data_IF_721647847472
#
_entry.id   IF_721647847472
#
_cell.length_a   1.000
_cell.length_b   1.000
_cell.length_c   1.000
_cell.angle_alpha   90.00
_cell.angle_beta   90.00
_cell.angle_gamma   90.00
#
_symmetry.space_group_name_H-M   'P 1'
#
loop_
_entity.id
_entity.type
_entity.pdbx_description
1 polymer ?
#
# COMPACT_ATOMS: atom_id res chain seq x y z
N UNK A 1 -7.14 -28.43 5.42
CA UNK A 1 -6.46 -28.10 6.05
C UNK A 1 -6.14 -26.62 6.16
N UNK A 2 -5.57 -25.25 7.26
CA UNK A 2 -5.39 -24.06 6.63
C UNK A 2 -4.20 -24.00 6.09
N UNK A 3 -4.24 -23.28 4.77
CA UNK A 3 -2.82 -22.62 4.48
C UNK A 3 -2.25 -21.75 5.50
N UNK A 4 -0.86 -22.05 5.03
CA UNK A 4 0.31 -21.35 6.01
C UNK A 4 1.14 -20.22 5.22
N UNK A 5 0.98 -19.01 5.60
CA UNK A 5 1.29 -17.77 5.13
C UNK A 5 2.53 -17.30 6.02
N UNK A 6 3.64 -17.15 4.86
CA UNK A 6 4.70 -16.67 5.54
C UNK A 6 4.34 -15.03 5.35
N UNK A 7 4.59 -14.00 6.14
CA UNK A 7 4.10 -12.64 5.77
C UNK A 7 5.59 -12.28 6.40
N UNK A 8 6.13 -11.46 5.42
CA UNK A 8 6.92 -10.37 5.65
C UNK A 8 7.05 -9.17 6.01
N UNK A 9 7.60 -8.27 6.47
CA UNK A 9 7.62 -7.15 7.31
C UNK A 9 5.74 -7.24 7.89
N UNK A 10 5.89 -7.93 8.66
CA UNK A 10 4.95 -8.63 9.91
C UNK A 10 4.22 -7.55 10.70
N UNK A 11 5.31 -6.85 10.91
CA UNK A 11 4.50 -5.62 11.86
C UNK A 11 4.22 -4.24 10.78
N UNK A 12 4.32 -4.47 10.10
CA UNK A 12 3.76 -3.25 8.90
C UNK A 12 2.43 -3.31 8.85
N UNK A 13 1.83 -1.47 8.13
CA UNK A 13 0.57 -1.21 8.73
C UNK A 13 -0.76 -2.17 7.75
N UNK A 14 0.10 -2.65 6.95
CA UNK A 14 -1.26 -3.35 5.44
C UNK A 14 -1.08 -4.74 6.17
N UNK A 15 0.56 -5.27 6.71
CA UNK A 15 0.53 -6.76 6.98
C UNK A 15 -0.31 -6.97 8.24
N UNK A 16 -0.50 -6.11 9.06
CA UNK A 16 -1.02 -6.29 10.16
C UNK A 16 -2.80 -6.21 10.22
N UNK A 17 -3.10 -5.28 9.31
CA UNK A 17 -4.83 -5.38 9.13
C UNK A 17 -5.11 -6.77 8.64
N UNK A 18 -4.38 -6.89 7.80
CA UNK A 18 -4.56 -8.61 6.85
C UNK A 18 -4.24 -10.05 7.95
N UNK A 19 -2.69 -10.19 9.10
CA UNK A 19 -3.06 -11.18 9.95
C UNK A 19 -4.21 -10.93 11.05
N UNK A 20 -4.85 -9.73 11.43
CA UNK A 20 -5.50 -9.58 12.23
C UNK A 20 -6.90 -10.04 11.94
N UNK A 21 -7.30 -9.62 10.85
CA UNK A 21 -8.69 -10.12 9.89
C UNK A 21 -8.76 -11.56 9.76
N UNK A 22 -7.37 -12.23 9.67
CA UNK A 22 -7.32 -13.35 8.90
C UNK A 22 -6.66 -14.08 9.57
N UNK A 23 -6.40 -13.96 11.04
CA UNK A 23 -6.00 -14.89 11.82
C UNK A 23 -6.67 -16.53 12.50
N UNK A 24 -8.08 -16.07 12.03
CA UNK A 24 -8.62 -17.75 12.40
C UNK A 24 -8.71 -18.39 10.84
N UNK A 25 -8.45 -17.87 9.60
CA UNK A 25 -8.56 -18.15 8.20
C UNK A 25 -7.25 -19.05 8.18
N UNK A 26 -6.19 -18.54 8.14
CA UNK A 26 -4.62 -18.92 7.94
C UNK A 26 -3.88 -19.54 9.29
N UNK A 27 -2.72 -19.82 9.57
CA UNK A 27 -1.51 -20.30 9.70
C UNK A 27 -0.57 -19.13 9.37
N UNK A 28 0.18 -18.72 10.40
CA UNK A 28 0.68 -17.18 10.02
C UNK A 28 2.26 -17.33 10.52
N UNK A 29 3.10 -17.74 9.87
CA UNK A 29 4.53 -17.23 9.79
C UNK A 29 5.02 -15.79 9.65
N UNK A 30 5.84 -15.26 10.83
CA UNK A 30 5.84 -13.77 10.50
C UNK A 30 6.85 -13.84 10.59
N UNK A 31 7.82 -12.80 9.76
CA UNK A 31 8.84 -12.28 9.48
C UNK A 31 9.01 -10.94 9.41
N UNK A 32 10.22 -10.20 10.88
CA UNK A 32 9.71 -8.98 11.29
C UNK A 32 11.51 -9.03 10.84
N UNK A 33 12.05 -7.46 11.62
CA UNK A 33 13.36 -7.18 11.37
C UNK A 33 14.44 -8.16 12.35
N UNK A 34 13.55 -8.97 13.47
CA UNK A 34 14.05 -9.27 14.42
C UNK A 34 14.50 -10.91 13.97
N UNK A 35 13.72 -11.63 13.03
CA UNK A 35 14.32 -12.72 12.45
C UNK A 35 14.99 -12.42 10.92
N UNK A 36 15.20 -11.58 10.33
CA UNK A 36 15.81 -11.32 9.07
C UNK A 36 15.81 -9.56 8.61
N UNK A 37 17.19 -9.15 8.87
CA UNK A 37 17.48 -7.63 8.11
C UNK A 37 17.50 -8.12 6.94
N UNK A 38 16.13 -7.46 5.85
CA UNK A 38 16.15 -6.86 4.61
C UNK A 38 17.29 -6.13 3.82
N UNK A 39 18.12 -5.51 4.68
CA UNK A 39 19.49 -5.22 4.39
C UNK A 39 20.92 -6.32 4.20
N UNK A 40 20.25 -7.20 4.32
CA UNK A 40 21.24 -8.56 3.90
C UNK A 40 20.15 -9.26 3.09
N UNK A 41 20.54 -9.67 1.92
CA UNK A 41 19.50 -10.61 1.09
C UNK A 41 19.43 -12.03 1.46
N UNK A 42 21.11 -12.66 1.85
CA UNK A 42 21.40 -13.69 2.56
C UNK A 42 20.99 -14.42 3.17
N UNK A 43 20.75 -13.22 4.57
CA UNK A 43 20.08 -13.83 5.67
C UNK A 43 18.40 -13.67 5.53
N UNK A 44 18.02 -12.98 4.85
CA UNK A 44 16.42 -13.42 3.65
C UNK A 44 16.02 -14.72 3.43
N UNK A 45 16.81 -14.60 2.55
CA UNK A 45 17.17 -16.05 1.68
C UNK A 45 17.03 -17.21 2.53
N UNK A 46 17.89 -17.57 3.33
CA UNK A 46 18.16 -18.00 4.15
C UNK A 46 16.50 -18.57 5.74
N UNK A 47 16.54 -17.42 5.78
CA UNK A 47 15.52 -17.98 6.83
C UNK A 47 14.19 -18.23 6.11
N UNK A 48 13.55 -17.44 4.81
CA UNK A 48 12.88 -18.22 3.83
C UNK A 48 12.69 -19.18 3.83
N UNK A 49 13.54 -19.61 3.16
CA UNK A 49 14.15 -21.14 2.81
C UNK A 49 13.56 -22.26 3.90
N UNK A 50 14.06 -22.01 5.67
CA UNK A 50 13.86 -22.68 6.35
C UNK A 50 12.54 -22.79 7.05
N UNK A 51 11.77 -21.91 6.17
CA UNK A 51 10.17 -22.19 6.60
C UNK A 51 9.04 -22.92 5.89
N UNK A 52 8.24 -23.69 6.00
CA UNK A 52 7.35 -24.26 5.05
C UNK A 52 5.99 -23.79 4.99
N UNK A 53 5.51 -23.05 3.96
CA UNK A 53 4.35 -22.36 3.66
C UNK A 53 3.95 -22.67 2.41
N UNK A 54 2.53 -22.37 1.95
CA UNK A 54 1.90 -22.35 0.84
C UNK A 54 1.69 -21.00 0.70
N UNK A 55 1.75 -20.08 1.09
CA UNK A 55 1.82 -18.40 0.24
C UNK A 55 2.79 -17.64 1.09
N UNK A 56 3.43 -16.77 0.11
CA UNK A 56 4.60 -15.39 0.67
C UNK A 56 3.49 -14.26 0.68
N UNK A 57 3.18 -13.42 1.59
CA UNK A 57 2.42 -12.09 1.62
C UNK A 57 3.82 -11.43 2.07
N UNK A 58 3.99 -10.28 0.85
CA UNK A 58 5.30 -10.02 0.50
C UNK A 58 5.15 -8.50 0.81
N UNK A 59 5.13 -8.08 1.94
CA UNK A 59 4.45 -6.32 1.96
C UNK A 59 5.89 -5.81 2.74
N UNK A 60 7.46 -6.45 2.76
CA UNK A 60 8.11 -5.78 3.62
C UNK A 60 8.92 -4.90 2.12
N UNK A 61 9.28 -3.33 2.72
CA UNK A 61 9.83 -2.34 1.67
C UNK A 61 9.99 -1.04 2.42
N UNK A 62 11.12 -0.46 2.46
CA UNK A 62 10.97 0.96 2.36
C UNK A 62 10.06 1.83 1.16
N UNK A 63 9.15 2.34 1.78
CA UNK A 63 7.98 2.95 1.10
C UNK A 63 8.36 4.36 0.95
N UNK A 64 9.26 4.97 2.03
CA UNK A 64 9.12 6.30 1.80
C UNK A 64 10.17 7.14 0.90
N UNK A 65 9.32 7.32 -0.04
CA UNK A 65 10.26 7.70 -1.31
C UNK A 65 11.06 8.44 -0.78
N UNK A 66 11.29 10.06 -0.21
CA UNK A 66 12.17 10.53 0.23
C UNK A 66 14.04 9.92 1.10
N UNK A 67 13.19 8.51 1.76
CA UNK A 67 14.46 8.16 2.27
C UNK A 67 14.78 6.87 1.27
N UNK A 68 13.99 6.88 0.27
CA UNK A 68 14.65 5.69 -1.16
C UNK A 68 15.47 7.07 -1.99
N UNK A 69 15.05 8.21 -2.10
CA UNK A 69 16.14 9.09 -2.62
C UNK A 69 17.37 9.68 -2.12
N UNK A 70 17.30 9.22 -0.86
CA UNK A 70 18.74 9.74 -0.05
C UNK A 70 19.58 8.28 0.35
N UNK A 71 19.01 7.46 0.40
CA UNK A 71 19.48 6.01 0.09
C UNK A 71 19.32 5.05 -0.53
N UNK A 72 19.88 5.59 -1.98
CA UNK A 72 19.18 4.53 -3.13
C UNK A 72 19.75 3.16 -3.29
N UNK A 73 21.10 3.17 -2.89
CA UNK A 73 21.89 1.72 -2.67
C UNK A 73 20.97 0.97 -1.62
N UNK A 74 20.87 1.44 -0.24
CA UNK A 74 19.79 0.72 0.40
C UNK A 74 18.68 0.30 0.24
N UNK A 75 17.96 1.46 -0.54
CA UNK A 75 16.34 1.01 -1.35
C UNK A 75 16.49 -0.40 -2.07
N UNK A 76 17.32 -0.06 -2.73
CA UNK A 76 17.92 -1.06 -3.54
C UNK A 76 17.83 -2.61 -3.13
N UNK A 77 18.91 -2.31 -2.13
CA UNK A 77 18.85 -3.70 -1.65
C UNK A 77 17.83 -4.50 -0.96
N UNK A 78 16.89 -3.44 0.02
CA UNK A 78 15.68 -3.86 0.55
C UNK A 78 14.65 -4.49 -0.07
N UNK A 79 14.46 -3.78 -0.75
CA UNK A 79 12.96 -3.63 -1.77
C UNK A 79 13.28 -4.62 -3.22
N UNK A 80 14.54 -4.49 -4.02
CA UNK A 80 14.80 -5.56 -4.96
C UNK A 80 15.33 -6.64 -4.53
N UNK A 81 16.48 -6.53 -4.16
CA UNK A 81 17.79 -8.04 -3.92
C UNK A 81 16.71 -8.55 -2.81
N UNK A 82 16.86 -8.34 -1.63
CA UNK A 82 15.74 -9.28 -1.13
C UNK A 82 14.49 -9.59 -1.05
N UNK A 83 13.79 -8.77 -2.62
CA UNK A 83 12.91 -9.39 -2.98
C UNK A 83 13.11 -10.68 -4.12
N UNK A 84 13.83 -10.73 -4.28
CA UNK A 84 14.65 -11.62 -5.56
C UNK A 84 14.93 -12.71 -5.19
N UNK A 85 15.58 -13.06 -3.74
CA UNK A 85 15.24 -13.83 -2.50
C UNK A 85 14.64 -14.56 -2.44
N UNK A 86 13.48 -13.88 -2.10
CA UNK A 86 11.86 -14.62 -1.73
C UNK A 86 11.25 -14.83 -3.16
N UNK A 87 11.19 -14.34 -4.07
CA UNK A 87 10.49 -14.79 -5.37
C UNK A 87 11.39 -16.32 -5.67
N UNK A 88 12.49 -16.50 -5.67
CA UNK A 88 13.07 -17.47 -5.75
C UNK A 88 13.08 -18.89 -4.82
N UNK A 89 12.56 -18.32 -3.91
CA UNK A 89 12.27 -19.27 -2.46
C UNK A 89 10.85 -20.02 -2.97
N UNK A 90 9.96 -18.58 -3.36
CA UNK A 90 8.64 -18.95 -3.71
C UNK A 90 8.33 -19.71 -4.61
N UNK A 91 9.28 -19.60 -5.95
CA UNK A 91 9.36 -20.58 -6.99
C UNK A 91 9.91 -22.03 -6.78
N UNK A 92 11.20 -21.86 -5.84
CA UNK A 92 11.68 -23.08 -5.48
C UNK A 92 11.27 -23.98 -4.44
N UNK A 93 9.91 -23.72 -3.91
CA UNK A 93 8.88 -24.17 -3.06
C UNK A 93 7.08 -24.78 -3.51
N UNK A 94 6.92 -23.90 -4.74
CA UNK A 94 5.40 -23.82 -5.27
C UNK A 94 4.84 -23.05 -4.72
N UNK A 95 5.14 -22.26 -3.82
CA UNK A 95 4.41 -21.35 -3.21
C UNK A 95 3.85 -20.11 -3.81
N UNK A 96 2.94 -19.67 -3.70
CA UNK A 96 2.31 -18.30 -4.42
C UNK A 96 2.77 -17.39 -3.41
N UNK A 97 3.38 -16.16 -4.56
CA UNK A 97 3.38 -15.03 -3.66
C UNK A 97 1.97 -14.23 -4.08
N UNK A 98 2.17 -13.70 -2.85
CA UNK A 98 0.98 -11.98 -3.28
C UNK A 98 2.02 -11.02 -2.69
N UNK A 99 2.67 -10.27 -3.98
CA UNK A 99 3.41 -9.40 -3.84
C UNK A 99 2.95 -7.65 -3.65
N UNK A 100 2.90 -7.10 -2.78
CA UNK A 100 2.77 -5.72 -2.86
C UNK A 100 3.88 -4.84 -3.27
N UNK A 101 3.09 -4.12 -4.70
CA UNK A 101 3.48 -2.99 -5.18
C UNK A 101 2.84 -1.91 -5.14
N UNK A 102 2.68 -0.97 -6.36
CA UNK A 102 2.05 0.87 -6.25
C UNK A 102 1.61 1.13 -7.35
N UNK A 103 1.11 2.18 -6.97
CA UNK A 103 0.29 3.46 -8.48
C UNK A 103 1.84 3.96 -8.76
N UNK A 104 3.33 4.39 -7.55
CA UNK A 104 4.20 5.15 -7.80
C UNK A 104 4.95 4.67 -9.02
N UNK A 105 4.66 3.46 -10.02
CA UNK A 105 5.16 2.93 -10.89
C UNK A 105 5.15 3.70 -11.95
N UNK A 106 3.88 4.54 -12.02
CA UNK A 106 3.13 5.32 -12.60
C UNK A 106 3.57 7.05 -12.93
N UNK A 107 4.42 7.41 -11.98
CA UNK A 107 4.58 8.85 -11.21
C UNK A 107 5.47 9.54 -12.17
N UNK A 108 5.88 9.32 -13.38
CA UNK A 108 6.71 9.57 -14.58
C UNK A 108 6.04 10.21 -15.42
N UNK A 109 4.38 9.71 -15.50
CA UNK A 109 3.26 9.71 -16.86
C UNK A 109 2.77 11.31 -16.48
N UNK A 110 2.93 11.87 -17.94
CA UNK A 110 2.28 12.76 -18.20
C UNK A 110 0.45 12.98 -18.36
N UNK A 111 0.20 11.60 -18.44
CA UNK A 111 -1.03 11.02 -19.06
C UNK A 111 -1.92 11.03 -18.00
N UNK A 112 -3.34 11.67 -17.60
CA UNK A 112 -3.93 11.66 -16.68
C UNK A 112 -4.15 10.16 -16.54
N UNK A 113 -4.51 9.56 -15.02
CA UNK A 113 -5.13 8.11 -14.52
C UNK A 113 -6.70 8.07 -15.27
N UNK A 114 -7.19 7.14 -15.13
CA UNK A 114 -7.37 5.57 -14.41
C UNK A 114 -6.04 4.94 -15.14
N UNK A 115 -4.76 4.44 -14.82
CA UNK A 115 -3.73 3.59 -15.05
C UNK A 115 -4.76 2.19 -15.48
N UNK A 116 -4.90 1.10 -15.98
CA UNK A 116 -4.86 -0.32 -16.43
C UNK A 116 -3.56 -0.87 -16.02
N UNK A 117 -3.74 -2.18 -16.27
CA UNK A 117 -2.52 -3.09 -15.74
C UNK A 117 -1.39 -2.80 -17.03
N UNK A 118 -2.10 -2.75 -18.19
CA UNK A 118 -1.76 -3.03 -19.52
C UNK A 118 -0.68 -1.20 -19.46
N UNK A 119 -0.81 -0.59 -18.96
CA UNK A 119 0.09 0.37 -18.87
C UNK A 119 1.54 0.33 -18.43
N UNK A 120 2.27 0.78 -19.63
CA UNK A 120 3.63 1.27 -19.29
C UNK A 120 3.92 1.91 -18.52
N UNK A 121 4.76 1.23 -17.65
CA UNK A 121 5.84 1.67 -16.98
C UNK A 121 6.36 3.15 -16.90
N UNK A 122 6.50 4.38 -15.76
CA UNK A 122 6.97 5.72 -16.16
C UNK A 122 7.43 6.15 -14.78
N UNK A 123 8.20 5.70 -13.66
CA UNK A 123 8.99 6.25 -12.75
C UNK A 123 9.80 6.96 -12.94
N UNK A 124 9.69 8.08 -11.81
CA UNK A 124 10.98 9.41 -12.08
C UNK A 124 11.23 9.16 -10.28
N UNK A 125 11.09 8.17 -9.36
CA UNK A 125 11.19 7.96 -7.87
C UNK A 125 11.94 6.62 -8.05
N UNK A 126 13.10 6.81 -7.12
CA UNK A 126 13.92 5.36 -6.87
C UNK A 126 13.25 4.33 -6.39
N UNK A 127 12.04 4.71 -5.41
CA UNK A 127 10.73 3.46 -4.87
C UNK A 127 10.17 3.22 -6.05
N UNK A 128 9.64 4.25 -6.85
CA UNK A 128 8.47 3.40 -8.16
C UNK A 128 9.80 2.61 -8.79
N UNK A 129 11.06 2.99 -9.48
CA UNK A 129 11.70 2.05 -10.28
C UNK A 129 12.08 0.63 -9.75
N UNK A 130 12.26 0.82 -8.54
CA UNK A 130 12.60 -0.27 -7.40
C UNK A 130 11.47 -1.14 -7.51
N UNK A 131 9.78 -0.80 -7.71
CA UNK A 131 8.86 -1.59 -7.89
C UNK A 131 8.92 -2.03 -9.30
N UNK A 132 9.36 -1.81 -10.34
CA UNK A 132 9.10 -1.90 -11.33
C UNK A 132 10.05 -3.08 -11.82
N UNK A 133 10.94 -2.86 -11.28
CA UNK A 133 12.69 -4.05 -11.32
C UNK A 133 11.90 -5.37 -10.56
N UNK A 134 11.26 -5.40 -9.35
CA UNK A 134 10.74 -6.59 -9.00
C UNK A 134 9.73 -6.89 -9.56
N UNK A 135 8.65 -6.11 -10.32
CA UNK A 135 7.47 -7.02 -10.97
C UNK A 135 8.00 -7.48 -12.31
N UNK A 136 8.86 -6.71 -12.80
CA UNK A 136 9.62 -7.46 -13.88
C UNK A 136 10.38 -8.36 -13.55
N UNK A 137 11.07 -8.80 -12.37
CA UNK A 137 11.65 -10.34 -11.96
C UNK A 137 10.12 -11.22 -11.40
N UNK A 138 9.74 -10.75 -11.10
CA UNK A 138 8.48 -11.77 -10.60
C UNK A 138 8.28 -12.10 -11.82
N UNK A 139 7.80 -11.74 -13.05
CA UNK A 139 7.26 -12.12 -14.22
C UNK A 139 8.15 -12.88 -14.80
N UNK A 140 9.53 -12.56 -15.30
CA UNK A 140 10.51 -13.36 -15.55
C UNK A 140 10.68 -14.34 -14.80
N UNK A 141 10.73 -14.76 -13.78
CA UNK A 141 10.83 -15.82 -13.04
C UNK A 141 9.79 -16.85 -13.27
N UNK A 142 8.76 -16.31 -13.82
CA UNK A 142 7.31 -17.89 -13.55
C UNK A 142 6.77 -18.63 -12.44
N UNK A 143 7.23 -17.62 -11.42
CA UNK A 143 6.56 -18.33 -9.92
C UNK A 143 5.02 -17.88 -9.84
N UNK A 144 4.29 -18.09 -9.34
CA UNK A 144 2.89 -18.35 -9.30
C UNK A 144 2.62 -16.85 -8.14
N UNK A 145 2.66 -15.89 -8.70
CA UNK A 145 2.16 -14.58 -8.20
C UNK A 145 0.90 -13.81 -8.26
N UNK A 146 0.66 -13.30 -7.33
CA UNK A 146 -0.52 -12.13 -7.50
C UNK A 146 -0.11 -10.86 -7.08
N UNK A 147 0.37 -9.93 -7.71
CA UNK A 147 0.63 -8.62 -7.62
C UNK A 147 -0.12 -7.41 -7.56
N UNK A 148 -0.04 -6.94 -6.41
CA UNK A 148 -1.36 -6.13 -6.66
C UNK A 148 -0.59 -4.80 -6.34
N UNK A 149 -0.68 -3.48 -7.55
CA UNK A 149 -0.60 -1.93 -7.93
C UNK A 149 -1.54 -1.54 -6.46
N UNK A 150 -1.10 -1.34 -5.19
CA UNK A 150 -1.74 -0.56 -4.44
C UNK A 150 -1.87 0.79 -4.53
N UNK A 151 -2.61 1.42 -4.68
CA UNK A 151 -2.99 3.06 -4.19
C UNK A 151 -2.98 2.85 -3.16
N UNK A 152 -3.02 4.53 -2.58
CA UNK A 152 -2.94 4.92 -1.24
C UNK A 152 -3.48 4.69 0.00
N UNK A 153 -3.02 3.58 0.92
CA UNK A 153 -3.59 2.83 2.07
C UNK A 153 -4.06 3.43 2.91
N UNK A 154 -5.37 3.60 3.70
CA UNK A 154 -5.60 4.51 4.69
C UNK A 154 -6.38 3.64 5.71
N UNK A 155 -6.18 4.33 6.98
CA UNK A 155 -6.71 3.55 8.13
C UNK A 155 -5.98 4.12 9.59
N UNK A 156 -5.96 3.70 10.41
CA UNK A 156 -5.81 3.86 12.01
C UNK A 156 -4.98 2.46 12.08
N UNK A 157 -3.43 2.76 12.77
CA UNK A 157 -2.73 1.69 13.05
C UNK A 157 -3.23 0.73 14.66
N UNK A 158 -3.20 -0.38 14.68
CA UNK A 158 -3.46 -0.97 15.96
C UNK A 158 -2.85 -0.40 17.39
N UNK A 159 -2.99 -1.47 18.18
CA UNK A 159 -2.20 -0.90 19.28
C UNK A 159 -1.11 -2.15 19.15
N UNK A 160 0.62 -1.30 19.26
CA UNK A 160 1.48 -2.18 18.98
C UNK A 160 2.46 -1.88 17.53
N UNK A 161 1.14 -1.62 16.56
CA UNK A 161 1.61 -0.75 15.49
C UNK A 161 2.03 -0.11 14.93
N UNK A 162 3.10 -0.19 14.17
CA UNK A 162 3.82 1.39 14.21
C UNK A 162 2.98 1.81 12.93
N UNK A 163 2.32 3.33 13.81
CA UNK A 163 1.50 4.19 13.10
C UNK A 163 2.23 4.64 12.07
N UNK A 164 1.28 4.76 10.28
CA UNK A 164 1.69 5.28 9.49
C UNK A 164 1.01 6.32 9.21
N UNK A 165 1.60 7.47 8.38
CA UNK A 165 1.18 8.20 7.98
C UNK A 165 0.03 8.30 7.23
N UNK A 166 -1.58 8.52 7.85
CA UNK A 166 -2.82 8.74 8.14
C UNK A 166 -3.09 10.10 7.16
N UNK A 167 -3.97 9.77 6.33
CA UNK A 167 -4.49 11.09 5.90
C UNK A 167 -5.37 11.62 7.14
N UNK A 168 -6.28 10.93 7.51
CA UNK A 168 -7.26 11.06 8.74
C UNK A 168 -6.49 11.59 9.95
N UNK A 169 -5.35 10.78 10.34
CA UNK A 169 -4.40 11.31 11.38
C UNK A 169 -4.09 12.50 11.08
N UNK A 170 -3.06 12.81 10.42
CA UNK A 170 -2.56 14.31 9.87
C UNK A 170 -3.79 15.24 10.04
N UNK A 171 -4.87 14.93 9.44
CA UNK A 171 -6.06 16.16 9.52
C UNK A 171 -6.68 16.47 11.08
N UNK A 172 -6.91 15.46 11.52
CA UNK A 172 -7.18 15.50 13.02
C UNK A 172 -5.71 16.04 13.76
N UNK A 173 -4.48 16.12 14.08
CA UNK A 173 -3.55 16.46 14.57
C UNK A 173 -3.51 17.73 13.96
N UNK A 174 -3.85 18.58 12.53
CA UNK A 174 -3.68 19.67 12.56
C UNK A 174 -4.45 20.58 13.42
N UNK A 175 -5.63 20.37 13.45
CA UNK A 175 -6.51 20.63 14.57
C UNK A 175 -6.78 20.43 15.95
N UNK A 176 -6.00 19.43 16.07
CA UNK A 176 -6.13 19.43 17.82
C UNK A 176 -4.74 20.08 18.57
N UNK A 177 -3.59 20.42 17.62
CA UNK A 177 -2.58 20.81 18.02
C UNK A 177 -2.66 22.17 17.31
N UNK A 178 -3.69 22.52 16.84
CA UNK A 178 -3.93 24.08 16.23
C UNK A 178 -2.69 24.14 15.28
N UNK A 179 -2.00 23.40 14.41
CA UNK A 179 -0.76 23.53 13.31
C UNK A 179 -1.23 23.51 12.56
N UNK A 180 -1.25 24.84 11.31
CA UNK A 180 -1.74 24.91 9.92
C UNK A 180 -0.81 23.79 9.23
N UNK A 181 -1.60 22.92 8.35
CA UNK A 181 -1.00 21.75 7.48
C UNK A 181 -1.01 21.82 5.98
N UNK A 182 -0.47 22.21 5.31
CA UNK A 182 -0.66 22.14 3.78
C UNK A 182 -0.90 20.70 3.13
N UNK A 183 -2.03 20.77 2.10
CA UNK A 183 -2.56 19.16 1.57
C UNK A 183 -2.50 19.67 -0.20
N UNK A 184 -1.68 18.63 -0.70
CA UNK A 184 -1.96 18.88 -2.13
C UNK A 184 -3.18 19.68 -3.03
N UNK A 185 -2.85 20.22 -3.95
CA UNK A 185 -4.20 20.40 -4.72
C UNK A 185 -4.04 20.04 -6.10
N UNK A 186 -2.78 19.88 -6.66
CA UNK A 186 -2.28 19.51 -7.96
C UNK A 186 -1.90 17.79 -8.04
N UNK A 187 -2.67 16.43 -7.24
CA UNK A 187 -2.73 15.25 -7.02
C UNK A 187 -3.83 14.87 -6.63
N UNK A 188 -4.10 13.82 -7.66
CA UNK A 188 -5.54 13.12 -7.39
C UNK A 188 -4.75 11.11 -6.99
N UNK A 189 -5.81 10.23 -6.05
CA UNK A 189 -5.33 9.60 -6.01
C UNK A 189 -6.30 8.53 -5.53
N UNK A 190 -6.27 7.08 -5.90
CA UNK A 190 -7.41 5.97 -4.96
C UNK A 190 -6.47 6.23 -3.25
N UNK A 191 -7.48 6.51 -2.86
CA UNK A 191 -7.14 6.22 -1.18
C UNK A 191 -8.19 5.04 -0.62
N UNK A 192 -7.52 4.10 -0.09
CA UNK A 192 -8.50 2.77 -0.01
C UNK A 192 -8.38 2.03 1.65
N UNK A 193 -9.45 2.22 2.02
CA UNK A 193 -9.67 1.66 3.57
C UNK A 193 -8.73 0.42 3.61
N UNK A 194 -7.44 0.05 4.75
CA UNK A 194 -6.77 -0.67 4.46
C UNK A 194 -7.74 -2.12 4.70
N UNK A 195 -8.91 -2.17 5.66
CA UNK A 195 -9.86 -3.28 5.64
C UNK A 195 -10.43 -3.88 4.78
N UNK A 196 -10.69 -3.25 3.69
CA UNK A 196 -11.16 -3.80 2.52
C UNK A 196 -10.41 -4.80 1.43
N UNK A 197 -9.05 -4.34 1.56
CA UNK A 197 -8.13 -5.63 0.92
C UNK A 197 -7.60 -6.27 2.14
N UNK A 198 -7.80 -6.66 3.58
CA UNK A 198 -7.42 -7.61 4.46
C UNK A 198 -8.54 -8.39 4.74
N UNK A 199 -10.08 -7.82 4.61
CA UNK A 199 -11.19 -8.50 4.50
C UNK A 199 -11.78 -9.08 2.95
N UNK A 200 -10.98 -8.99 2.32
CA UNK A 200 -10.81 -10.10 0.95
C UNK A 200 -9.62 -10.65 0.47
N UNK A 201 -8.85 -10.49 1.38
CA UNK A 201 -7.42 -11.43 1.06
C UNK A 201 -7.37 -12.83 1.22
N UNK A 202 -8.37 -13.55 1.42
CA UNK A 202 -8.70 -14.89 0.86
C UNK A 202 -8.69 -15.04 -0.58
N UNK A 203 -9.69 -14.50 -0.67
CA UNK A 203 -10.03 -14.36 -2.57
C UNK A 203 -8.93 -13.48 -3.14
N UNK A 204 -8.33 -13.02 -2.60
CA UNK A 204 -7.18 -12.45 -3.32
C UNK A 204 -5.35 -13.65 -3.56
N UNK A 205 -5.93 -14.12 -2.41
CA UNK A 205 -4.86 -15.16 -2.45
C UNK A 205 -5.71 -17.15 -3.48
N UNK A 206 -6.64 -16.31 -3.96
CA UNK A 206 -7.21 -17.26 -4.76
C UNK A 206 -7.26 -16.76 -6.26
N UNK A 207 -6.51 -15.63 -6.52
CA UNK A 207 -6.29 -15.04 -8.21
C UNK A 207 -5.51 -15.80 -8.76
N UNK A 208 -5.66 -15.89 -10.00
CA UNK A 208 -4.98 -16.13 -10.69
C UNK A 208 -3.80 -15.65 -10.71
N UNK A 209 -2.47 -15.86 -11.26
CA UNK A 209 -1.32 -14.89 -11.55
C UNK A 209 -1.02 -14.01 -12.16
N UNK A 210 -0.61 -12.90 -12.06
CA UNK A 210 -0.98 -11.58 -12.63
C UNK A 210 -0.98 -10.44 -11.97
N UNK A 211 -0.72 -9.37 -12.62
CA UNK A 211 -1.44 -8.15 -12.23
C UNK A 211 -2.40 -7.28 -11.80
N UNK A 212 -2.65 -6.85 -10.46
CA UNK A 212 -3.68 -6.27 -10.21
C UNK A 212 -4.19 -5.16 -9.54
N UNK A 213 -4.66 -4.11 -10.04
CA UNK A 213 -4.81 -2.79 -9.40
C UNK A 213 -5.89 -2.62 -7.86
N UNK A 214 -5.21 -2.50 -7.19
CA UNK A 214 -5.75 -2.28 -5.76
C UNK A 214 -6.05 -0.54 -5.45
N UNK A 215 -7.61 -0.04 -5.54
CA UNK A 215 -7.91 1.11 -5.31
C UNK A 215 -9.54 1.87 -4.86
N UNK A 216 -9.43 2.54 -3.72
CA UNK A 216 -11.00 2.90 -4.25
C UNK A 216 -11.24 3.71 -5.41
N UNK A 217 -12.57 4.11 -5.72
CA UNK A 217 -12.52 5.50 -6.23
C UNK A 217 -11.88 6.36 -5.79
N UNK A 218 -11.93 7.50 -6.35
CA UNK A 218 -11.51 9.17 -5.67
C UNK A 218 -11.47 10.20 -6.95
N UNK A 219 -12.34 11.09 -6.91
CA UNK A 219 -12.17 11.95 -8.20
C UNK A 219 -11.68 13.38 -7.50
N UNK A 220 -11.33 13.03 -6.29
CA UNK A 220 -10.95 14.24 -5.53
C UNK A 220 -9.42 14.47 -5.16
N UNK A 221 -8.88 15.53 -4.59
CA UNK A 221 -7.55 16.02 -4.71
C UNK A 221 -7.16 15.48 -3.57
N UNK A 222 -5.97 15.47 -2.83
CA UNK A 222 -5.96 15.10 -1.82
C UNK A 222 -5.78 16.38 -0.87
N UNK A 223 -6.32 17.44 -0.97
CA UNK A 223 -6.66 18.75 0.04
C UNK A 223 -8.33 18.66 -0.01
N UNK A 224 -8.81 18.45 -1.14
CA UNK A 224 -10.35 18.03 -0.94
C UNK A 224 -10.63 16.46 -0.25
N UNK A 225 -10.13 15.89 -0.27
CA UNK A 225 -10.38 14.57 0.62
C UNK A 225 -9.91 14.98 2.01
N UNK A 226 -9.09 15.99 2.47
CA UNK A 226 -8.81 16.15 3.67
C UNK A 226 -9.80 17.07 4.23
N UNK A 227 -10.56 18.25 3.72
CA UNK A 227 -11.46 19.05 4.09
C UNK A 227 -12.98 18.29 3.83
N UNK A 228 -13.17 16.82 3.23
CA UNK A 228 -13.79 16.18 3.72
C UNK A 228 -14.00 15.55 5.10
N UNK A 229 -12.88 14.81 4.86
CA UNK A 229 -12.31 13.77 6.10
C UNK A 229 -12.87 15.09 7.81
N UNK A 230 -12.06 16.40 7.46
CA UNK A 230 -12.19 17.01 8.39
C UNK A 230 -14.10 17.42 8.73
N UNK A 231 -14.93 17.49 7.57
CA UNK A 231 -16.27 17.78 7.78
C UNK A 231 -17.09 16.12 8.46
N UNK A 232 -16.69 15.46 7.75
CA UNK A 232 -17.33 14.13 8.47
C UNK A 232 -16.35 13.66 10.40
N UNK A 233 -15.74 14.13 10.55
CA UNK A 233 -15.06 14.86 11.63
C UNK A 233 -15.64 15.70 12.73
N UNK A 234 -16.91 16.24 12.16
CA UNK A 234 -17.15 17.44 12.80
C UNK A 234 -16.58 18.62 13.19
N UNK A 235 -15.44 18.70 12.19
CA UNK A 235 -14.63 19.58 12.16
C UNK A 235 -15.39 20.99 11.90
N UNK A 236 -15.56 22.27 12.25
CA UNK A 236 -15.57 23.54 12.03
C UNK A 236 -15.14 24.00 10.86
N UNK A 237 -16.10 24.84 10.16
CA UNK A 237 -15.32 25.32 8.24
C UNK A 237 -14.50 26.50 8.95
N UNK A 238 -15.02 27.19 10.25
CA UNK A 238 -13.74 27.82 10.96
C UNK A 238 -12.50 27.76 10.85
N UNK A 239 -12.71 26.21 11.22
CA UNK A 239 -11.06 25.74 11.77
C UNK A 239 -10.59 24.65 10.49
N UNK A 240 -11.54 24.47 9.61
CA UNK A 240 -10.97 23.90 8.57
C UNK A 240 -10.47 24.86 8.08
N UNK A 241 -10.83 26.31 7.52
CA UNK A 241 -10.00 27.42 6.83
C UNK A 241 -8.67 27.24 7.44
N UNK A 242 -8.87 27.39 8.41
CA UNK A 242 -7.43 27.57 9.85
C UNK A 242 -6.30 27.10 9.69
N UNK A 243 -6.51 25.77 9.44
CA UNK A 243 -6.07 24.42 9.68
C UNK A 243 -5.44 23.54 8.55
N UNK A 244 -6.38 23.20 7.67
CA UNK A 244 -6.16 22.47 6.38
C UNK A 244 -6.15 23.21 5.00
N UNK A 245 -4.68 23.46 4.80
CA UNK A 245 -4.53 24.09 3.68
C UNK A 245 -4.38 23.93 2.58
N UNK A 246 -4.51 24.63 1.65
CA UNK A 246 -4.34 23.83 0.00
C UNK A 246 -3.28 24.29 -0.15
N UNK A 247 -1.94 23.14 -0.38
CA UNK A 247 -0.73 23.36 -1.26
C UNK A 247 -0.83 23.39 -2.62
N UNK A 248 -0.89 24.79 -2.83
CA UNK A 248 -0.37 24.91 -4.79
C UNK A 248 0.33 24.84 -5.58
N UNK A 249 1.81 25.05 -4.15
CA UNK A 249 2.90 24.83 -4.79
C UNK A 249 3.69 23.43 -5.29
N UNK A 250 3.29 22.76 -4.10
CA UNK A 250 3.83 21.10 -4.55
C UNK A 250 3.10 20.69 -6.03
N UNK A 251 4.07 20.11 -6.64
CA UNK A 251 3.47 19.67 -8.17
C UNK A 251 2.95 20.68 -8.79
N UNK A 252 3.26 22.10 -9.29
CA UNK A 252 3.01 22.98 -9.57
C UNK A 252 3.54 23.05 -11.02
N UNK A 253 4.54 22.19 -11.38
CA UNK A 253 5.08 21.78 -11.99
C UNK A 253 3.99 20.90 -13.11
N UNK A 254 3.38 19.98 -12.81
CA UNK A 254 2.10 19.31 -13.73
C UNK A 254 1.28 18.86 -12.91
N UNK A 255 0.19 18.33 -12.92
CA UNK A 255 -1.36 17.79 -11.76
C UNK A 255 -0.43 16.45 -12.45
N UNK A 256 -0.96 15.78 -11.33
CA UNK A 256 -0.13 13.90 -11.05
C UNK A 256 -1.72 13.25 -10.72
N UNK A 257 -1.81 12.49 -11.60
CA UNK A 257 -3.35 11.80 -11.33
C UNK A 257 -2.78 10.09 -11.34
N UNK A 258 -2.56 10.04 -10.08
CA UNK A 258 -2.04 8.40 -9.70
C UNK A 258 -3.70 7.32 -9.94
N UNK A 259 -4.55 7.63 -10.21
CA UNK A 259 -5.81 6.68 -9.95
C UNK A 259 -5.97 5.82 -10.98
N UNK A 260 -6.02 4.80 -10.31
CA UNK A 260 -6.17 3.28 -11.07
C UNK A 260 -7.50 3.08 -11.67
N UNK A 261 -7.70 2.23 -12.47
CA UNK A 261 -8.67 1.48 -12.92
C UNK A 261 -8.37 -0.34 -12.70
N UNK A 262 -9.23 -0.75 -11.67
CA UNK A 262 -9.71 -1.97 -11.03
C UNK A 262 -10.37 -2.57 -11.65
N UNK A 263 -10.97 -2.60 -13.05
CA UNK A 263 -12.04 -3.55 -13.62
C UNK A 263 -11.90 -5.08 -13.31
N UNK A 264 -10.52 -5.18 -14.15
CA UNK A 264 -9.76 -6.40 -14.08
C UNK A 264 -10.23 -7.33 -12.71
N UNK A 265 -9.55 -6.69 -11.19
CA UNK A 265 -9.91 -7.37 -10.06
C UNK A 265 -11.56 -7.09 -9.65
N UNK A 266 -12.26 -6.32 -9.85
CA UNK A 266 -13.72 -6.03 -10.11
C UNK A 266 -14.34 -7.22 -10.61
N UNK A 267 -13.87 -7.27 -12.09
CA UNK A 267 -14.36 -8.55 -12.96
C UNK A 267 -14.06 -10.12 -11.78
N UNK A 268 -13.04 -10.34 -10.95
CA UNK A 268 -13.23 -11.44 -10.10
C UNK A 268 -13.92 -11.44 -8.81
N UNK A 269 -14.64 -10.40 -8.88
CA UNK A 269 -15.37 -9.95 -7.54
C UNK A 269 -15.37 -9.62 -6.32
N UNK A 270 -13.87 -8.73 -6.46
CA UNK A 270 -13.36 -7.84 -5.60
C UNK A 270 -13.22 -6.82 -5.80
N UNK A 271 -14.06 -6.02 -4.68
CA UNK A 271 -14.02 -4.36 -4.56
C UNK A 271 -14.17 -3.68 -3.97
N UNK A 272 -13.26 -2.49 -3.75
CA UNK A 272 -12.55 -1.55 -2.64
C UNK A 272 -13.58 -0.24 -2.62
N UNK A 273 -14.42 -0.43 -3.20
CA UNK A 273 -15.93 0.77 -3.03
C UNK A 273 -14.75 2.12 -3.41
N UNK A 274 -15.23 3.20 -2.62
CA UNK A 274 -15.15 4.54 -2.94
C UNK A 274 -14.53 5.46 -1.91
N UNK A 275 -14.12 6.23 -1.61
CA UNK A 275 -12.97 6.71 -0.26
C UNK A 275 -14.11 7.40 0.38
N UNK A 276 -14.74 7.99 0.16
CA UNK A 276 -15.76 8.02 0.90
C UNK A 276 -16.59 7.40 1.92
N UNK A 277 -16.45 6.20 1.51
CA UNK A 277 -17.32 5.31 2.27
C UNK A 277 -16.65 4.87 3.05
N UNK A 278 -14.86 4.34 2.30
CA UNK A 278 -14.11 4.02 3.13
C UNK A 278 -13.52 4.75 4.08
N UNK A 279 -13.88 6.31 4.23
CA UNK A 279 -13.59 7.40 5.47
C UNK A 279 -14.89 6.97 6.24
N UNK A 280 -16.08 7.00 6.10
CA UNK A 280 -17.14 6.83 7.03
C UNK A 280 -16.82 5.47 7.70
N UNK A 281 -16.49 4.32 7.16
CA UNK A 281 -16.03 2.94 8.04
C UNK A 281 -14.96 3.19 9.13
N UNK A 282 -14.17 3.89 8.62
CA UNK A 282 -12.49 4.36 9.39
C UNK A 282 -13.20 4.96 10.45
N UNK A 283 -13.91 6.00 10.43
CA UNK A 283 -14.62 6.73 11.29
C UNK A 283 -15.45 6.12 12.26
N UNK A 284 -16.61 5.17 11.80
CA UNK A 284 -16.76 4.44 12.56
C UNK A 284 -16.17 3.54 13.27
N UNK A 285 -15.28 2.69 12.89
CA UNK A 285 -14.58 1.32 13.33
C UNK A 285 -13.39 2.25 14.65
N UNK A 286 -13.22 3.58 14.68
CA UNK A 286 -12.48 4.28 16.05
C UNK A 286 -13.38 5.21 16.43
N UNK A 287 -14.10 5.21 16.29
CA UNK A 287 -15.50 5.64 17.59
C UNK A 287 -14.83 7.27 16.86
N UNK A 288 -14.64 7.88 15.75
CA UNK A 288 -14.51 9.16 15.69
C UNK A 288 -15.37 10.18 14.87
N UNK A 289 -16.67 9.27 14.65
CA UNK A 289 -17.86 10.08 14.47
C UNK A 289 -18.73 10.79 15.66
N UNK A 290 -19.13 11.42 15.38
CA UNK A 290 -20.36 12.83 16.20
C UNK A 290 -21.78 11.67 16.41
#
# INVERSE_FOLDING_TARGET
MKKTILVTGARGYIASYVQNLNKEKFNWIRMTRDEADFSDPDAVEKFVEAQEFDICFHTAAIAATVTCEENPELANKINVESTKRIVDACKKKNAKLVFCSTEQIFNGKENHGHFNEEEEYNAVTVYGQNKIDCEKYIEESGVDAVTLRLSWMLGLSFAGVKANPSLVKTVFNAVLYQKPTLFTCNEKRGITYAKYLAEQFDKITELPCGIYNVSSSNDMTTYECACLAARKMGISEENIEKYILPNKERYSDRFRDYRLDNKKIEDMGIKFGDFESGLEDILKDFSLLK
#
